data_IF_343111497809
#
_entry.id   IF_343111497809
#
_cell.length_a   1.000
_cell.length_b   1.000
_cell.length_c   1.000
_cell.angle_alpha   90.00
_cell.angle_beta   90.00
_cell.angle_gamma   90.00
#
_symmetry.space_group_name_H-M   'P 1'
#
loop_
_entity.id
_entity.type
_entity.pdbx_description
1 polymer ?
#
# COMPACT_ATOMS: atom_id res chain seq x y z
N UNK A 1 -1.30 -1.13 52.60
CA UNK A 1 -0.35 -2.17 52.46
C UNK A 1 -0.72 -2.79 50.69
N UNK A 2 0.51 -1.73 50.30
CA UNK A 2 0.47 -2.21 48.39
C UNK A 2 1.59 -3.76 48.66
N UNK A 3 0.68 -4.75 48.02
CA UNK A 3 1.36 -5.65 47.98
C UNK A 3 1.93 -6.05 46.75
N UNK A 4 3.09 -6.39 46.20
CA UNK A 4 4.33 -5.99 45.08
C UNK A 4 3.32 -6.70 44.11
N UNK A 5 3.01 -6.31 42.78
CA UNK A 5 2.72 -6.26 41.74
C UNK A 5 4.10 -6.99 41.24
N UNK A 6 4.03 -8.51 41.47
CA UNK A 6 5.13 -8.99 40.55
C UNK A 6 5.34 -8.48 39.23
N UNK A 7 6.38 -7.84 38.11
CA UNK A 7 6.12 -7.87 36.99
C UNK A 7 6.67 -8.88 36.48
N UNK A 8 6.22 -9.85 36.11
CA UNK A 8 6.06 -10.62 35.05
C UNK A 8 5.67 -10.44 33.78
N UNK A 9 6.64 -10.32 32.42
CA UNK A 9 6.24 -10.35 31.21
C UNK A 9 5.40 -10.98 30.85
N UNK A 10 4.49 -10.58 30.20
CA UNK A 10 3.49 -11.47 29.84
C UNK A 10 3.55 -11.14 28.03
N UNK A 11 3.89 -12.58 27.58
CA UNK A 11 4.50 -12.18 26.06
C UNK A 11 3.02 -12.90 25.54
N UNK A 12 2.18 -12.00 24.61
CA UNK A 12 2.09 -12.85 24.08
C UNK A 12 2.09 -13.22 22.37
N UNK A 13 1.63 -14.31 22.34
CA UNK A 13 2.21 -14.73 20.31
C UNK A 13 1.07 -14.64 19.79
N UNK A 14 0.79 -13.91 18.24
CA UNK A 14 -0.19 -13.99 17.28
C UNK A 14 0.28 -15.24 16.60
N UNK A 15 -0.81 -16.31 16.55
CA UNK A 15 -0.62 -17.23 15.71
C UNK A 15 -1.37 -17.03 14.30
N UNK A 16 -1.10 -17.13 13.55
CA UNK A 16 -1.89 -16.86 12.15
C UNK A 16 -2.44 -18.37 10.98
N UNK A 17 -1.84 -19.53 12.56
CA UNK A 17 -2.36 -20.86 11.82
C UNK A 17 -2.07 -22.43 12.54
N UNK A 18 -2.59 -22.83 12.27
CA UNK A 18 -2.89 -24.26 13.14
C UNK A 18 -1.47 -24.88 13.54
N UNK A 19 -0.32 -24.89 12.77
CA UNK A 19 0.75 -25.35 13.13
C UNK A 19 2.09 -24.70 12.44
N UNK A 20 2.89 -24.59 13.30
CA UNK A 20 4.33 -24.15 12.55
C UNK A 20 4.91 -24.48 11.37
N UNK A 21 4.29 -25.61 10.99
CA UNK A 21 4.55 -25.93 9.58
C UNK A 21 4.24 -25.65 8.31
N UNK A 22 3.08 -24.85 8.90
CA UNK A 22 2.02 -24.37 7.41
C UNK A 22 2.57 -23.02 7.83
N UNK A 23 2.58 -22.46 6.53
CA UNK A 23 2.21 -21.11 6.13
C UNK A 23 1.20 -20.61 5.80
N UNK A 24 0.70 -20.03 6.49
CA UNK A 24 -0.58 -19.31 6.25
C UNK A 24 -1.06 -18.05 5.21
N UNK A 25 -1.54 -18.86 4.32
CA UNK A 25 -2.06 -17.66 3.16
C UNK A 25 -3.15 -16.60 3.27
N UNK A 26 -3.26 -16.55 4.93
CA UNK A 26 -4.08 -15.31 5.10
C UNK A 26 -2.84 -14.32 5.04
N UNK A 27 -3.76 -12.86 4.66
CA UNK A 27 -3.59 -11.97 4.52
C UNK A 27 -3.32 -10.57 6.05
N UNK A 28 -2.57 -10.84 6.80
CA UNK A 28 -2.94 -10.18 7.61
C UNK A 28 -3.12 -8.80 7.14
N UNK A 29 -3.94 -7.98 7.37
CA UNK A 29 -4.42 -5.95 7.47
C UNK A 29 -3.49 -5.74 8.18
N UNK A 30 -2.93 -4.33 8.03
CA UNK A 30 -3.13 -3.11 8.52
C UNK A 30 -3.76 -3.18 9.96
N UNK A 31 -2.82 -3.33 10.88
CA UNK A 31 -3.91 -3.46 12.67
C UNK A 31 -3.20 -2.60 13.71
N UNK A 32 -4.02 -1.92 14.23
CA UNK A 32 -3.45 -1.03 15.42
C UNK A 32 -4.13 -2.28 16.26
N UNK A 33 -3.30 -2.53 17.41
CA UNK A 33 -4.10 -3.29 18.58
C UNK A 33 -3.71 -2.83 20.10
N UNK A 34 -4.84 -2.71 20.66
CA UNK A 34 -5.05 -2.05 22.31
C UNK A 34 -4.71 -3.24 23.02
N UNK A 35 -4.20 -3.48 24.31
CA UNK A 35 -4.66 -3.71 25.77
C UNK A 35 -5.14 -3.47 26.13
N UNK A 36 -6.67 -4.00 27.15
CA UNK A 36 -7.09 -3.18 27.87
C UNK A 36 -7.03 -3.92 29.02
N UNK A 37 -6.51 -3.87 30.53
CA UNK A 37 -6.38 -4.08 31.32
C UNK A 37 -7.63 -3.94 32.86
N UNK A 38 -8.57 -4.96 33.11
CA UNK A 38 -9.44 -4.09 33.66
C UNK A 38 -8.95 -5.26 35.42
N UNK A 39 -8.80 -4.37 36.68
CA UNK A 39 -8.72 -4.22 37.93
C UNK A 39 -9.98 -4.23 38.41
N UNK A 40 -10.22 -5.61 39.32
CA UNK A 40 -11.48 -5.31 39.74
C UNK A 40 -11.11 -5.90 41.35
N UNK A 41 -11.62 -4.84 42.03
CA UNK A 41 -11.87 -4.79 43.49
C UNK A 41 -13.23 -5.43 44.17
N UNK A 42 -13.07 -5.95 45.34
CA UNK A 42 -14.51 -6.60 45.83
C UNK A 42 -14.66 -6.09 47.01
N UNK A 43 -13.58 -5.15 47.39
CA UNK A 43 -14.52 -4.11 48.75
C UNK A 43 -13.88 -3.34 49.13
N UNK A 44 -14.57 -2.03 48.75
CA UNK A 44 -15.42 -2.07 47.86
C UNK A 44 -15.76 -2.31 46.63
N UNK A 45 -17.08 -2.68 46.31
CA UNK A 45 -17.02 -3.78 44.83
C UNK A 45 -17.00 -2.45 43.44
N UNK A 46 -15.69 -2.71 42.85
CA UNK A 46 -15.84 -1.83 41.85
C UNK A 46 -14.52 -2.59 40.88
N UNK A 47 -14.66 -1.68 39.38
CA UNK A 47 -13.42 -2.06 38.80
C UNK A 47 -12.94 -1.07 38.02
N UNK A 48 -11.83 -0.79 37.72
CA UNK A 48 -11.10 0.25 36.56
C UNK A 48 -10.48 -0.58 35.87
N UNK A 49 -10.84 -0.04 34.43
CA UNK A 49 -10.39 -0.44 32.91
C UNK A 49 -8.89 0.43 32.36
N UNK A 50 -7.87 0.00 31.86
CA UNK A 50 -7.11 0.65 31.67
C UNK A 50 -6.86 0.16 30.14
N UNK A 51 -6.54 1.48 29.31
CA UNK A 51 -6.66 1.14 27.85
C UNK A 51 -5.04 1.79 27.66
N UNK A 52 -4.20 0.44 26.90
CA UNK A 52 -3.15 1.41 26.39
C UNK A 52 -2.94 0.75 25.06
N UNK A 53 -2.12 1.35 23.89
CA UNK A 53 -1.72 1.05 22.44
C UNK A 53 -0.73 -0.49 22.70
N UNK A 54 -1.22 -1.31 22.36
CA UNK A 54 0.12 -2.95 22.27
C UNK A 54 0.41 -3.04 21.33
N UNK A 55 0.58 -1.76 20.22
CA UNK A 55 1.86 -1.75 19.10
C UNK A 55 0.81 -2.10 17.57
N UNK A 56 1.38 -1.54 16.67
CA UNK A 56 0.46 -1.85 14.91
C UNK A 56 1.56 -2.97 14.62
N UNK A 57 0.74 -3.51 13.28
CA UNK A 57 0.68 -4.43 12.45
C UNK A 57 0.47 -3.35 10.95
N UNK A 58 2.18 -3.08 10.66
CA UNK A 58 2.00 -1.98 9.52
C UNK A 58 2.55 -2.86 8.04
N UNK A 59 1.60 -2.35 7.11
CA UNK A 59 2.42 -2.84 5.95
C UNK A 59 3.97 -3.03 5.77
N UNK A 60 4.49 -3.58 5.00
CA UNK A 60 6.08 -3.21 4.76
C UNK A 60 5.89 -2.65 3.23
N UNK A 61 5.54 -1.95 3.00
CA UNK A 61 5.17 -1.67 1.80
C UNK A 61 4.81 -0.49 1.23
N UNK A 62 4.25 0.07 -0.15
CA UNK A 62 4.09 1.41 -0.35
C UNK A 62 2.87 0.85 -1.59
N UNK A 63 2.39 2.13 -0.99
CA UNK A 63 0.75 1.88 -1.87
C UNK A 63 0.57 3.49 -2.59
N UNK A 64 0.56 3.80 -3.80
CA UNK A 64 0.66 5.26 -4.59
C UNK A 64 -0.72 4.86 -5.41
N UNK A 65 -1.59 5.86 -5.17
CA UNK A 65 -3.04 5.78 -6.02
C UNK A 65 -2.34 7.34 -7.14
N UNK A 66 -2.72 7.00 -8.30
CA UNK A 66 -2.56 7.66 -9.28
C UNK A 66 -4.17 7.95 -10.35
N UNK A 67 -4.79 9.37 -9.29
CA UNK A 67 -5.97 9.62 -9.87
C UNK A 67 -6.47 9.14 -11.29
N UNK A 68 -5.28 9.57 -12.00
CA UNK A 68 -6.23 9.73 -13.50
C UNK A 68 -5.21 9.73 -14.47
N UNK A 69 -5.28 9.40 -15.20
CA UNK A 69 -4.40 8.85 -16.71
C UNK A 69 -5.20 8.60 -17.80
N UNK A 70 -4.69 9.14 -19.01
CA UNK A 70 -4.92 8.81 -20.68
C UNK A 70 -3.95 8.41 -21.26
N UNK A 71 -4.40 7.76 -22.19
CA UNK A 71 -3.69 6.54 -22.85
C UNK A 71 -4.20 6.65 -24.30
N UNK A 72 -4.09 6.72 -25.57
CA UNK A 72 -4.30 6.14 -26.98
C UNK A 72 -4.82 6.96 -27.91
N UNK A 73 -5.34 6.25 -28.75
CA UNK A 73 -5.70 7.14 -30.15
C UNK A 73 -4.67 7.97 -30.94
N UNK A 74 -3.27 7.24 -30.34
CA UNK A 74 -2.21 8.17 -31.09
C UNK A 74 -1.96 9.06 -30.52
N UNK A 75 -2.63 10.20 -29.92
CA UNK A 75 -2.57 11.48 -29.89
C UNK A 75 -2.10 11.09 -27.94
N UNK A 76 -2.50 10.55 -26.85
CA UNK A 76 -2.22 10.61 -25.81
C UNK A 76 -1.36 9.22 -25.38
N UNK A 77 -0.23 9.65 -24.78
CA UNK A 77 1.40 8.40 -24.38
C UNK A 77 1.15 8.65 -22.76
N UNK A 78 1.62 8.01 -22.22
CA UNK A 78 1.90 7.58 -20.23
C UNK A 78 3.24 7.90 -20.35
N UNK A 79 3.49 8.60 -19.04
CA UNK A 79 4.82 8.28 -18.33
C UNK A 79 4.61 8.04 -17.18
N UNK A 80 4.99 6.65 -16.44
CA UNK A 80 4.74 6.23 -14.93
C UNK A 80 6.06 5.66 -14.65
N UNK A 81 6.37 6.18 -13.55
CA UNK A 81 8.02 5.96 -13.00
C UNK A 81 8.07 5.68 -11.50
N UNK A 82 8.70 4.30 -11.05
CA UNK A 82 9.09 4.29 -9.60
C UNK A 82 10.16 4.36 -9.40
N UNK A 83 10.56 5.42 -8.70
CA UNK A 83 11.67 5.71 -8.13
C UNK A 83 11.90 4.87 -6.91
N UNK A 84 12.83 3.90 -6.88
CA UNK A 84 13.46 2.99 -5.54
C UNK A 84 14.83 3.84 -4.69
N UNK A 85 14.59 4.70 -3.55
CA UNK A 85 15.75 5.24 -2.85
C UNK A 85 16.19 4.10 -1.94
N UNK A 86 15.89 2.76 -1.58
CA UNK A 86 16.06 2.40 -0.41
C UNK A 86 16.95 1.37 -1.09
N UNK A 87 18.02 0.61 -0.52
CA UNK A 87 19.05 -0.41 -0.60
C UNK A 87 18.56 -2.03 -1.21
N UNK A 88 17.17 -2.37 -1.24
CA UNK A 88 16.34 -3.38 -1.35
C UNK A 88 15.27 -3.00 -2.70
N UNK A 89 16.11 -4.00 -3.42
CA UNK A 89 14.61 -4.50 -4.14
C UNK A 89 13.38 -4.77 -4.30
N UNK A 90 12.57 -4.09 -4.61
CA UNK A 90 10.45 -4.31 -4.47
C UNK A 90 9.93 -4.86 -5.07
N UNK A 91 9.13 -6.16 -5.01
CA UNK A 91 7.82 -6.53 -6.29
C UNK A 91 7.24 -5.21 -6.72
N UNK A 92 6.82 -4.86 -7.65
CA UNK A 92 5.71 -3.83 -8.10
C UNK A 92 4.30 -4.38 -8.59
N UNK A 93 3.29 -4.34 -8.02
CA UNK A 93 2.07 -4.33 -8.58
C UNK A 93 1.08 -3.53 -9.11
N UNK A 94 -0.23 -3.53 -10.07
CA UNK A 94 -1.24 -2.72 -10.50
C UNK A 94 -1.59 -3.09 -10.27
N UNK A 95 -3.11 -2.12 -9.33
CA UNK A 95 -4.52 -1.96 -9.47
C UNK A 95 -5.02 -1.26 -10.48
N UNK A 96 -5.72 -1.46 -11.83
CA UNK A 96 -6.42 -0.37 -12.37
C UNK A 96 -7.53 -0.72 -12.81
N UNK A 97 -8.04 0.54 -12.91
CA UNK A 97 -9.28 1.01 -12.38
C UNK A 97 -10.30 1.59 -13.88
N UNK A 98 -11.32 0.87 -14.45
CA UNK A 98 -11.85 2.53 -15.62
C UNK A 98 -12.48 3.24 -15.22
N UNK A 99 -12.85 4.28 -15.84
CA UNK A 99 -13.39 5.90 -15.48
C UNK A 99 -15.13 5.27 -14.89
N UNK A 100 -15.79 4.69 -14.86
CA UNK A 100 -16.56 3.54 -14.44
C UNK A 100 -16.58 2.83 -13.10
N UNK A 101 -15.46 2.90 -12.82
CA UNK A 101 -15.09 2.22 -11.41
C UNK A 101 -14.71 0.60 -11.76
N UNK A 102 -15.14 0.42 -12.81
CA UNK A 102 -14.89 -1.06 -13.03
C UNK A 102 -13.57 -1.07 -13.06
N UNK A 103 -12.80 -2.60 -12.31
CA UNK A 103 -11.75 -3.01 -12.34
C UNK A 103 -11.25 -3.78 -13.30
N UNK A 104 -10.29 -3.18 -14.22
CA UNK A 104 -9.52 -3.72 -14.96
C UNK A 104 -8.57 -4.72 -15.15
N UNK A 105 -7.91 -4.49 -14.23
CA UNK A 105 -6.73 -5.44 -13.81
C UNK A 105 -6.70 -5.20 -11.89
N UNK A 106 -6.02 -6.33 -11.34
CA UNK A 106 -5.83 -6.58 -9.54
C UNK A 106 -4.74 -6.83 -9.70
N UNK A 107 -3.78 -6.58 -8.53
CA UNK A 107 -2.32 -7.27 -8.50
C UNK A 107 -1.58 -7.84 -9.89
N UNK A 108 -1.85 -6.66 -11.15
CA UNK A 108 -0.78 -7.05 -12.04
C UNK A 108 0.46 -6.93 -11.70
N UNK A 109 1.62 -8.08 -12.16
CA UNK A 109 2.54 -7.78 -12.54
C UNK A 109 3.08 -6.49 -13.22
N UNK A 110 3.94 -5.48 -12.58
CA UNK A 110 5.04 -4.61 -13.31
C UNK A 110 6.33 -4.43 -12.90
N UNK A 111 6.88 -5.36 -12.81
CA UNK A 111 8.17 -5.78 -12.89
C UNK A 111 8.78 -5.68 -11.13
N UNK A 112 10.07 -5.14 -11.04
CA UNK A 112 10.83 -5.01 -9.74
C UNK A 112 11.04 -3.55 -10.07
N UNK A 113 10.92 -2.94 -8.63
CA UNK A 113 11.65 -1.70 -8.01
C UNK A 113 13.31 -1.96 -7.56
N UNK A 114 13.86 -1.82 -8.56
CA UNK A 114 15.60 -1.87 -8.21
C UNK A 114 16.06 -0.72 -7.34
N UNK A 115 16.70 -1.43 -6.38
CA UNK A 115 17.54 -0.98 -5.76
C UNK A 115 18.02 0.57 -5.88
N UNK A 116 17.75 1.68 -5.80
CA UNK A 116 18.34 2.76 -6.39
C UNK A 116 18.12 3.44 -7.49
N UNK A 117 17.14 3.03 -7.89
CA UNK A 117 16.80 3.16 -9.07
C UNK A 117 15.34 3.68 -9.73
N UNK A 118 15.39 4.06 -10.93
CA UNK A 118 14.23 4.37 -11.55
C UNK A 118 13.20 3.19 -12.51
N UNK A 119 12.18 2.71 -11.82
CA UNK A 119 11.67 1.53 -13.44
C UNK A 119 10.52 1.93 -13.33
N UNK A 120 9.82 2.00 -14.81
CA UNK A 120 9.04 2.66 -15.93
C UNK A 120 8.34 1.24 -15.59
N UNK A 121 6.71 1.73 -15.36
CA UNK A 121 5.50 0.93 -15.18
C UNK A 121 4.64 1.43 -16.25
N UNK A 122 5.02 1.57 -17.24
CA UNK A 122 4.02 2.39 -18.35
C UNK A 122 4.25 1.14 -19.46
N UNK A 123 4.89 0.58 -19.62
CA UNK A 123 4.48 -1.10 -20.42
C UNK A 123 3.88 -1.68 -19.79
N UNK A 124 3.77 -2.33 -18.15
CA UNK A 124 3.07 -2.77 -17.56
C UNK A 124 1.67 -2.47 -17.39
N UNK A 125 1.42 -1.01 -17.63
CA UNK A 125 -0.26 -0.61 -17.63
C UNK A 125 -0.53 -0.92 -19.17
N UNK A 126 0.18 -0.64 -20.37
CA UNK A 126 -0.60 -0.89 -21.65
C UNK A 126 -0.80 -2.10 -21.85
N UNK A 127 0.16 -2.94 -21.19
CA UNK A 127 -0.17 -4.55 -21.50
C UNK A 127 -1.48 -4.82 -20.55
N UNK A 128 -1.53 -4.44 -19.50
CA UNK A 128 -3.04 -4.57 -18.45
C UNK A 128 -4.19 -4.03 -19.55
N UNK A 129 -4.11 -2.92 -20.28
CA UNK A 129 -5.17 -2.59 -20.85
C UNK A 129 -5.55 -3.11 -22.03
N UNK A 130 -4.27 -4.40 -22.69
CA UNK A 130 -4.50 -4.96 -23.83
C UNK A 130 -3.74 -4.41 -25.09
N UNK A 131 -3.07 -3.69 -24.73
CA UNK A 131 -1.84 -2.51 -25.37
C UNK A 131 -2.67 -1.17 -25.69
N UNK A 132 -1.84 -0.33 -26.47
CA UNK A 132 -2.29 0.98 -26.63
C UNK A 132 -3.69 0.78 -27.11
N UNK A 133 -4.60 1.40 -26.29
CA UNK A 133 -6.04 1.64 -26.97
C UNK A 133 -6.13 2.63 -28.27
N UNK A 134 -7.08 1.89 -29.06
CA UNK A 134 -7.02 2.43 -30.49
C UNK A 134 -7.76 3.78 -30.31
N UNK A 135 -8.76 4.11 -29.00
CA UNK A 135 -9.34 5.33 -28.84
C UNK A 135 -8.58 5.87 -27.22
N UNK A 136 -9.06 7.15 -27.55
CA UNK A 136 -8.63 7.75 -25.83
C UNK A 136 -9.38 7.01 -25.03
N UNK A 137 -8.30 6.66 -23.75
CA UNK A 137 -8.78 5.57 -22.90
C UNK A 137 -8.38 6.28 -21.83
N UNK A 138 -9.17 6.71 -20.49
CA UNK A 138 -9.55 7.13 -19.15
C UNK A 138 -9.26 5.81 -18.02
N UNK A 139 -8.39 6.35 -17.21
CA UNK A 139 -8.32 5.45 -16.33
C UNK A 139 -7.34 6.00 -14.78
N UNK A 140 -7.81 5.26 -13.87
CA UNK A 140 -6.82 5.37 -12.61
C UNK A 140 -6.41 3.85 -12.38
N UNK A 141 -4.97 4.24 -11.24
CA UNK A 141 -4.12 2.82 -10.69
C UNK A 141 -3.77 3.27 -9.40
N UNK A 142 -3.66 2.00 -8.63
CA UNK A 142 -2.72 2.03 -7.53
C UNK A 142 -1.58 1.45 -7.72
N UNK A 143 -0.77 1.44 -7.63
CA UNK A 143 1.07 0.68 -7.76
C UNK A 143 0.78 0.24 -6.23
N UNK A 144 1.56 -1.35 -6.09
CA UNK A 144 1.95 -1.31 -4.47
C UNK A 144 3.02 -1.70 -4.67
N UNK A 145 4.08 -1.26 -4.29
CA UNK A 145 5.79 -2.20 -3.97
C UNK A 145 6.09 -2.72 -2.39
N UNK A 146 6.93 -3.42 -2.90
CA UNK A 146 7.09 -4.13 -1.33
C UNK A 146 8.63 -3.56 -0.83
N UNK A 147 8.74 -2.08 -0.57
CA UNK A 147 9.76 -1.36 -0.41
C UNK A 147 8.45 -0.16 0.23
N UNK A 148 9.85 0.45 1.41
CA UNK A 148 8.88 1.38 2.53
C UNK A 148 8.87 2.49 1.87
N UNK A 149 7.33 3.25 2.37
CA UNK A 149 6.92 3.94 2.23
C UNK A 149 7.69 5.65 1.92
N UNK A 150 8.57 5.77 2.63
CA UNK A 150 9.64 6.84 2.55
C UNK A 150 10.74 6.80 1.52
N UNK A 151 10.77 5.62 1.58
CA UNK A 151 12.31 5.10 -0.33
C UNK A 151 11.25 5.20 -1.34
N UNK A 152 10.20 5.29 -1.43
CA UNK A 152 9.04 5.03 -3.13
C UNK A 152 8.37 6.42 -3.60
N UNK A 153 8.77 6.93 -4.61
CA UNK A 153 8.38 7.85 -5.22
C UNK A 153 8.06 7.51 -6.66
N UNK A 154 6.89 7.91 -6.21
CA UNK A 154 5.49 7.67 -8.16
C UNK A 154 5.89 9.19 -8.92
N UNK A 155 6.47 9.13 -10.29
CA UNK A 155 6.04 9.77 -11.02
C UNK A 155 4.90 9.68 -11.99
N UNK A 156 4.24 10.29 -12.32
CA UNK A 156 3.09 9.55 -13.43
C UNK A 156 2.68 11.39 -14.01
N UNK A 157 2.90 11.38 -15.49
CA UNK A 157 2.38 12.21 -16.61
C UNK A 157 1.99 11.17 -17.75
N UNK A 158 1.05 12.11 -18.51
CA UNK A 158 0.29 12.03 -19.87
C UNK A 158 1.07 13.14 -20.95
N UNK A 159 1.39 12.51 -22.25
CA UNK A 159 1.61 13.33 -23.49
C UNK A 159 0.68 13.57 -24.13
N UNK A 160 0.43 14.41 -24.64
CA UNK A 160 -0.57 15.11 -26.20
C UNK A 160 0.51 15.23 -26.86
N UNK A 161 0.88 14.13 -28.03
CA UNK A 161 1.52 14.07 -28.92
C UNK A 161 1.44 15.48 -30.18
N UNK A 162 0.19 15.68 -30.15
CA UNK A 162 -0.78 16.62 -30.88
C UNK A 162 0.11 17.94 -30.84
N UNK A 163 0.10 18.39 -29.24
CA UNK A 163 0.46 19.45 -28.76
C UNK A 163 2.12 19.85 -28.10
N UNK A 164 2.74 18.25 -28.13
CA UNK A 164 4.37 18.31 -27.61
C UNK A 164 4.15 18.21 -25.96
N UNK A 165 2.30 18.30 -25.28
CA UNK A 165 2.53 19.30 -23.96
C UNK A 165 2.79 18.18 -23.29
N UNK A 166 3.37 17.93 -22.39
CA UNK A 166 3.21 16.70 -20.85
C UNK A 166 2.15 17.98 -20.32
N UNK A 167 1.11 16.92 -19.21
CA UNK A 167 0.76 16.84 -18.05
C UNK A 167 1.03 15.58 -17.05
N UNK A 168 1.30 16.77 -16.34
CA UNK A 168 1.98 16.05 -14.57
C UNK A 168 0.28 15.88 -13.93
N UNK A 169 0.31 14.60 -13.75
CA UNK A 169 -0.67 14.00 -12.57
C UNK A 169 -0.17 14.41 -11.09
N UNK A 170 -1.09 15.30 -10.45
CA UNK A 170 -0.86 15.18 -8.80
C UNK A 170 -1.35 13.35 -8.16
N UNK A 171 -0.25 12.83 -8.05
CA UNK A 171 -0.60 11.69 -7.60
C UNK A 171 -0.41 12.04 -5.73
N UNK A 172 -1.82 12.30 -5.28
CA UNK A 172 -1.82 11.95 -3.43
C UNK A 172 -1.54 10.99 -3.09
N UNK A 173 -0.56 10.71 -3.11
CA UNK A 173 0.43 9.27 -2.83
C UNK A 173 0.69 9.01 -1.13
N UNK A 174 0.05 9.89 -0.24
CA UNK A 174 0.64 9.92 1.01
C UNK A 174 -0.85 9.66 1.31
N UNK A 175 -1.49 8.54 1.86
CA UNK A 175 -2.79 8.32 2.80
C UNK A 175 -2.10 8.77 4.23
N UNK A 176 -2.14 9.62 4.38
CA UNK A 176 -1.83 10.78 5.55
C UNK A 176 -2.78 9.68 6.69
N UNK A 177 -2.07 8.76 7.23
CA UNK A 177 -2.75 8.10 8.59
C UNK A 177 -2.76 9.56 9.64
N UNK A 178 -3.36 10.47 9.56
CA UNK A 178 -2.90 11.62 10.51
C UNK A 178 -3.06 10.55 12.27
N UNK A 179 -1.80 10.78 12.47
CA UNK A 179 -1.88 10.42 13.76
C UNK A 179 -2.82 11.36 14.88
#
# INVERSE_FOLDING_TARGET
>A
MLSHLSSSATIFHIQTGKSLTAVSKVVIKPSDYTVTATFAHTTPAGSVAIEKSAGSWKLNGSQVRVPYMVVGGSRFGIIANVTNHSAKDGAITLDIFAEDGTKIASNYPAGTAKAGSVTSVAPALLAALGGSPATATKFSFQITTNVPEDDVIVYAAYTDNTTSERAIVNNDSKVQTKN
#
